data_IF_394771514429
#
_entry.id   IF_394771514429
#
_cell.length_a   1.000
_cell.length_b   1.000
_cell.length_c   1.000
_cell.angle_alpha   90.00
_cell.angle_beta   90.00
_cell.angle_gamma   90.00
#
_symmetry.space_group_name_H-M   'P 1'
#
loop_
_entity.id
_entity.type
_entity.pdbx_description
1 polymer ?
#
# COMPACT_ATOMS: atom_id res chain seq x y z
N UNK A 1 -5.19 10.59 -13.63
CA UNK A 1 -4.86 9.40 -14.07
C UNK A 1 -4.17 8.81 -13.01
N UNK A 2 -4.01 7.98 -12.56
CA UNK A 2 -2.76 7.16 -11.50
C UNK A 2 -2.93 5.76 -12.13
N UNK A 3 -0.95 5.43 -12.05
CA UNK A 3 -0.33 4.17 -12.55
C UNK A 3 0.71 3.62 -11.29
N UNK A 4 0.54 2.39 -11.15
CA UNK A 4 1.31 1.80 -10.16
C UNK A 4 2.32 0.57 -11.33
N UNK A 5 3.63 0.34 -10.89
CA UNK A 5 3.98 -0.88 -11.65
C UNK A 5 4.56 -1.60 -10.23
N UNK A 6 4.80 -3.21 -10.56
CA UNK A 6 4.92 -3.68 -9.73
C UNK A 6 6.08 -5.11 -10.21
N UNK A 7 6.68 -5.63 -9.19
CA UNK A 7 7.79 -7.14 -9.89
C UNK A 7 7.03 -7.87 -9.22
N UNK A 8 6.54 -9.08 -9.16
CA UNK A 8 6.35 -10.33 -8.91
C UNK A 8 7.55 -10.89 -8.52
N UNK A 9 7.66 -11.29 -7.25
CA UNK A 9 9.56 -11.60 -6.69
C UNK A 9 9.06 -13.12 -6.78
N UNK A 10 7.93 -13.72 -7.23
CA UNK A 10 7.74 -15.27 -6.96
C UNK A 10 8.24 -15.54 -8.30
N UNK A 11 7.52 -14.96 -9.30
CA UNK A 11 7.96 -15.49 -11.03
C UNK A 11 8.58 -14.65 -11.96
N UNK A 12 9.15 -13.49 -11.22
CA UNK A 12 9.73 -12.22 -12.09
C UNK A 12 8.54 -11.43 -12.83
N UNK A 13 7.77 -11.51 -13.02
CA UNK A 13 6.62 -10.96 -13.79
C UNK A 13 6.81 -9.58 -13.66
N UNK A 14 7.02 -8.48 -14.43
CA UNK A 14 6.35 -7.15 -14.22
C UNK A 14 5.50 -6.74 -14.70
N UNK A 15 4.04 -6.12 -13.90
CA UNK A 15 3.02 -5.83 -13.83
C UNK A 15 2.81 -3.84 -13.72
N UNK A 16 1.90 -3.72 -14.88
CA UNK A 16 1.37 -2.38 -15.07
C UNK A 16 0.25 -2.34 -14.60
N UNK A 17 -0.53 -1.49 -14.08
CA UNK A 17 -1.88 -1.30 -13.69
C UNK A 17 -1.83 0.31 -13.65
N UNK A 18 -3.43 0.44 -14.50
CA UNK A 18 -3.39 2.31 -14.32
C UNK A 18 -4.88 1.80 -14.51
N UNK A 19 -5.09 3.23 -13.72
CA UNK A 19 -6.99 3.77 -13.75
C UNK A 19 -6.93 5.44 -14.88
N UNK A 20 -7.70 4.59 -15.35
CA UNK A 20 -8.76 5.60 -16.44
C UNK A 20 -10.19 5.86 -15.79
N UNK A 21 -10.78 7.06 -17.36
CA UNK A 21 -12.17 7.31 -16.24
C UNK A 21 -13.12 6.28 -16.69
N UNK A 22 -12.96 5.13 -17.46
CA UNK A 22 -13.31 4.14 -18.02
C UNK A 22 -13.19 2.66 -16.86
N UNK A 23 -12.72 2.87 -15.71
CA UNK A 23 -11.85 1.56 -14.73
C UNK A 23 -10.67 1.23 -14.84
N UNK A 24 -9.92 0.30 -14.79
CA UNK A 24 -8.86 -0.15 -14.22
C UNK A 24 -8.30 -0.86 -15.61
N UNK A 25 -6.77 -0.94 -15.89
CA UNK A 25 -6.26 -1.76 -16.51
C UNK A 25 -5.30 -2.61 -16.50
N UNK A 26 -4.76 -4.06 -16.27
CA UNK A 26 -3.76 -4.54 -15.97
C UNK A 26 -2.97 -4.78 -17.14
N UNK A 27 -1.56 -4.64 -17.24
CA UNK A 27 -0.86 -5.13 -18.39
C UNK A 27 0.65 -5.47 -18.14
N UNK A 28 1.37 -7.10 -18.54
CA UNK A 28 2.47 -7.22 -18.05
C UNK A 28 3.81 -7.11 -18.93
N UNK A 29 4.70 -6.96 -18.84
CA UNK A 29 5.71 -6.90 -19.35
C UNK A 29 5.93 -8.54 -20.23
N UNK A 30 6.29 -8.39 -21.65
CA UNK A 30 6.49 -8.94 -22.46
C UNK A 30 7.86 -8.66 -22.99
N UNK A 31 8.91 -9.71 -22.74
CA UNK A 31 10.34 -9.24 -23.23
C UNK A 31 11.05 -9.80 -24.07
N UNK A 32 10.01 -10.69 -24.79
CA UNK A 32 10.41 -10.78 -26.79
C UNK A 32 10.04 -9.40 -27.36
N UNK A 33 9.02 -8.66 -27.11
CA UNK A 33 8.95 -7.32 -27.81
C UNK A 33 9.15 -6.05 -26.95
N UNK A 34 9.75 -6.22 -25.83
CA UNK A 34 10.06 -5.45 -25.17
C UNK A 34 9.05 -4.32 -24.90
N UNK A 35 7.61 -4.65 -24.96
CA UNK A 35 6.24 -3.72 -24.11
C UNK A 35 5.79 -4.75 -23.16
N UNK A 36 5.09 -3.65 -21.94
CA UNK A 36 3.33 -4.01 -21.56
C UNK A 36 2.27 -4.69 -22.61
N UNK A 37 1.99 -5.93 -22.46
CA UNK A 37 1.03 -6.22 -22.94
C UNK A 37 -0.38 -6.13 -22.50
N UNK A 38 -1.45 -5.64 -22.89
CA UNK A 38 -2.66 -5.74 -22.04
C UNK A 38 -3.15 -7.07 -21.69
N UNK A 39 -3.50 -7.11 -20.09
CA UNK A 39 -3.87 -8.72 -20.16
C UNK A 39 -5.62 -8.33 -19.36
N UNK A 40 -6.04 -7.53 -19.09
CA UNK A 40 -7.38 -7.12 -18.29
C UNK A 40 -7.71 -5.93 -18.33
N UNK A 41 -8.90 -5.77 -18.74
CA UNK A 41 -9.33 -4.54 -18.43
C UNK A 41 -10.61 -4.28 -17.29
N UNK A 42 -10.43 -3.96 -16.39
CA UNK A 42 -11.63 -4.14 -15.61
C UNK A 42 -12.56 -2.93 -15.14
N UNK A 43 -14.00 -3.26 -15.07
CA UNK A 43 -14.90 -2.09 -15.02
C UNK A 43 -15.23 -1.83 -13.74
N UNK A 44 -14.26 -0.66 -13.00
CA UNK A 44 -15.03 -0.18 -11.66
C UNK A 44 -15.37 1.22 -11.28
N UNK A 45 -15.92 1.47 -10.12
CA UNK A 45 -15.64 3.01 -9.81
C UNK A 45 -14.67 2.99 -8.47
N UNK A 46 -13.24 3.57 -8.76
CA UNK A 46 -12.55 3.98 -7.43
C UNK A 46 -13.39 5.26 -6.69
N UNK A 47 -12.46 4.99 -5.48
CA UNK A 47 -12.90 5.47 -4.92
C UNK A 47 -12.21 7.52 -5.23
N UNK A 48 -13.28 8.20 -4.79
CA UNK A 48 -12.56 10.16 -5.22
C UNK A 48 -13.02 10.28 -3.50
N UNK A 49 -11.64 11.35 -3.14
CA UNK A 49 -10.63 11.03 -3.37
C UNK A 49 -9.85 9.86 -3.73
N UNK A 50 -8.69 8.93 -4.35
CA UNK A 50 -8.28 7.87 -4.61
C UNK A 50 -6.90 8.16 -3.77
N UNK A 51 -6.93 7.39 -2.28
CA UNK A 51 -6.02 7.97 -1.38
C UNK A 51 -4.43 7.30 -1.79
N UNK A 52 -4.29 6.00 -1.92
CA UNK A 52 -3.31 4.75 -2.58
C UNK A 52 -3.83 4.44 -3.96
N UNK A 53 -2.40 3.99 -4.44
CA UNK A 53 -2.72 3.42 -5.81
C UNK A 53 -1.21 2.58 -5.91
N UNK A 54 -1.70 1.44 -4.94
CA UNK A 54 -0.14 0.14 -5.03
C UNK A 54 -0.34 -1.06 -5.54
N UNK A 55 0.28 -1.74 -5.92
CA UNK A 55 0.00 -3.02 -6.12
C UNK A 55 0.62 -4.03 -5.31
N UNK A 56 -0.16 -4.53 -4.83
CA UNK A 56 0.36 -5.90 -4.14
C UNK A 56 0.17 -7.48 -4.25
N UNK A 57 1.34 -7.72 -4.27
CA UNK A 57 1.65 -9.20 -4.89
C UNK A 57 1.89 -10.07 -3.23
N UNK A 58 0.59 -11.25 -3.81
CA UNK A 58 0.63 -12.41 -3.15
C UNK A 58 1.00 -13.46 -3.57
N UNK A 59 1.28 -14.73 -2.99
CA UNK A 59 2.20 -15.81 -3.61
C UNK A 59 0.95 -16.50 -3.91
N UNK A 60 -0.52 -16.17 -3.56
CA UNK A 60 -1.69 -17.64 -3.71
C UNK A 60 -2.54 -16.76 -4.72
N UNK A 61 -2.47 -15.76 -5.47
CA UNK A 61 -2.59 -14.89 -6.61
C UNK A 61 -2.24 -14.53 -7.69
N UNK A 62 -2.68 -15.00 -8.76
CA UNK A 62 -2.65 -14.91 -10.21
C UNK A 62 -1.96 -13.83 -10.37
N UNK A 63 -2.18 -12.71 -10.09
CA UNK A 63 -2.27 -11.04 -10.56
C UNK A 63 -2.45 -10.18 -9.09
N UNK A 64 -1.64 -9.31 -9.27
CA UNK A 64 -1.56 -8.30 -7.72
C UNK A 64 -2.88 -7.74 -7.14
N UNK A 65 -3.10 -7.44 -5.98
CA UNK A 65 -4.33 -7.18 -5.86
C UNK A 65 -3.79 -5.56 -5.60
N UNK A 66 -4.95 -4.39 -5.66
CA UNK A 66 -5.01 -3.10 -5.78
C UNK A 66 -4.94 -2.62 -4.50
N UNK A 67 -4.28 -1.94 -3.87
CA UNK A 67 -4.24 -0.96 -2.67
C UNK A 67 -5.32 0.83 -3.38
N UNK A 68 -6.43 0.69 -2.94
CA UNK A 68 -6.81 1.97 -3.05
C UNK A 68 -7.31 3.07 -1.88
N UNK A 69 -6.45 2.53 -0.68
CA UNK A 69 -6.78 3.25 0.21
C UNK A 69 -6.68 2.83 1.58
N UNK A 70 -7.05 3.40 2.54
CA UNK A 70 -6.81 2.19 4.20
C UNK A 70 -7.87 2.78 4.95
N UNK A 71 -8.68 1.79 5.64
CA UNK A 71 -9.22 2.31 6.65
C UNK A 71 -8.66 2.59 8.20
N UNK A 72 -9.53 3.26 9.10
CA UNK A 72 -9.07 4.16 10.28
C UNK A 72 -8.87 2.89 11.48
N UNK A 73 -10.33 2.35 11.94
CA UNK A 73 -10.96 1.49 13.04
C UNK A 73 -11.72 0.48 12.25
N UNK A 74 -11.00 -1.23 12.52
CA UNK A 74 -9.41 -1.00 12.75
C UNK A 74 -8.66 -0.45 10.97
N UNK A 75 -7.11 -0.30 11.10
CA UNK A 75 -6.40 0.14 10.35
C UNK A 75 -6.16 -1.32 9.32
N UNK A 76 -6.80 -1.39 8.03
CA UNK A 76 -6.62 -2.35 7.28
C UNK A 76 -6.86 -1.92 6.09
N UNK A 77 -6.08 -2.63 4.65
CA UNK A 77 -5.95 -2.00 3.46
C UNK A 77 -7.30 -2.42 2.51
N UNK A 78 -7.69 -1.32 1.79
CA UNK A 78 -8.91 -1.23 1.02
C UNK A 78 -8.60 -2.11 -0.31
N UNK A 79 -8.70 -3.08 -0.80
CA UNK A 79 -8.04 -3.90 -1.83
C UNK A 79 -8.98 -4.28 -2.84
N UNK A 80 -8.66 -3.78 -4.35
CA UNK A 80 -9.26 -4.13 -5.43
C UNK A 80 -8.62 -5.48 -5.68
N UNK A 81 -9.49 -6.68 -6.23
CA UNK A 81 -8.85 -8.15 -6.46
C UNK A 81 -8.93 -7.81 -8.14
N UNK A 82 -8.21 -7.83 -8.73
CA UNK A 82 -7.95 -8.05 -9.96
C UNK A 82 -8.35 -9.56 -10.98
N UNK A 83 -8.24 -10.12 -9.99
CA UNK A 83 -8.30 -11.64 -10.70
C UNK A 83 -9.79 -12.21 -10.48
N UNK A 84 -10.54 -11.74 -9.79
CA UNK A 84 -12.32 -12.11 -10.09
C UNK A 84 -13.19 -10.80 -10.45
N UNK A 85 -14.01 -11.18 -11.14
CA UNK A 85 -14.99 -10.18 -11.81
C UNK A 85 -15.63 -9.45 -11.29
N UNK A 86 -15.85 -9.45 -9.48
CA UNK A 86 -16.15 -8.59 -8.78
C UNK A 86 -15.55 -7.45 -8.38
N UNK A 87 -15.65 -6.46 -8.64
CA UNK A 87 -14.13 -5.27 -8.06
C UNK A 87 -14.46 -5.21 -6.99
N UNK A 88 -15.05 -5.42 -5.67
CA UNK A 88 -15.07 -4.85 -4.41
C UNK A 88 -14.41 -5.89 -3.65
N UNK A 89 -13.54 -6.00 -3.11
CA UNK A 89 -13.23 -6.78 -1.80
C UNK A 89 -13.45 -6.16 -0.62
N UNK A 90 -14.03 -5.96 0.52
CA UNK A 90 -13.99 -5.69 0.99
C UNK A 90 -13.38 -6.61 2.35
N UNK A 91 -12.72 -6.35 3.25
CA UNK A 91 -11.90 -7.10 4.04
C UNK A 91 -12.67 -8.00 4.88
N UNK A 92 -14.27 -7.50 5.01
CA UNK A 92 -15.07 -8.17 5.82
C UNK A 92 -15.81 -9.27 5.27
N UNK A 93 -15.39 -9.36 3.68
CA UNK A 93 -16.02 -10.85 3.66
C UNK A 93 -15.48 -12.04 3.55
N UNK A 94 -14.22 -11.73 4.37
CA UNK A 94 -13.37 -12.86 4.94
C UNK A 94 -13.97 -13.30 6.44
N UNK A 95 -14.71 -12.78 7.13
CA UNK A 95 -15.13 -12.80 8.14
C UNK A 95 -16.83 -13.10 7.72
N UNK A 96 -17.35 -14.44 7.35
CA UNK A 96 -18.41 -15.01 7.14
C UNK A 96 -18.72 -15.15 8.80
N UNK A 97 -19.88 -13.67 9.03
CA UNK A 97 -20.98 -14.53 10.06
C UNK A 97 -22.00 -14.72 9.27
N UNK A 98 -22.20 -16.18 9.58
CA UNK A 98 -23.64 -16.61 9.41
C UNK A 98 -24.47 -16.19 9.61
N UNK A 99 -25.53 -15.34 9.02
CA UNK A 99 -26.61 -14.72 10.49
C UNK A 99 -27.25 -13.46 9.54
N UNK A 100 -28.09 -13.44 9.02
CA UNK A 100 -28.99 -12.44 8.21
C UNK A 100 -29.79 -11.47 9.22
N UNK A 101 -29.11 -10.32 9.27
CA UNK A 101 -30.39 -9.25 9.50
C UNK A 101 -30.17 -7.86 8.92
N UNK A 102 -30.97 -7.13 8.34
CA UNK A 102 -31.42 -5.88 8.00
C UNK A 102 -30.14 -4.83 8.95
N UNK A 103 -29.22 -5.07 9.40
CA UNK A 103 -28.44 -4.32 10.01
C UNK A 103 -27.74 -2.90 9.04
N UNK A 104 -28.09 -1.63 9.10
CA UNK A 104 -26.82 -0.74 8.47
C UNK A 104 -25.88 -1.04 9.01
N UNK A 105 -24.65 -2.48 8.15
CA UNK A 105 -22.93 -2.06 8.26
C UNK A 105 -22.64 -0.21 8.62
N UNK A 106 -21.81 -0.15 9.76
CA UNK A 106 -21.87 0.90 9.83
C UNK A 106 -20.37 1.74 8.33
N UNK A 107 -20.29 2.47 7.43
CA UNK A 107 -19.00 2.08 6.54
C UNK A 107 -17.95 2.51 7.00
N UNK A 108 -16.70 1.86 7.05
CA UNK A 108 -15.73 1.99 8.11
C UNK A 108 -15.24 3.38 7.34
N UNK A 109 -14.71 4.02 8.29
CA UNK A 109 -13.80 5.22 8.08
C UNK A 109 -12.77 5.14 7.61
N UNK A 110 -12.26 5.84 6.37
CA UNK A 110 -11.46 6.09 5.51
C UNK A 110 -10.32 6.96 6.19
N UNK A 111 -9.29 6.48 5.91
CA UNK A 111 -7.97 6.96 6.53
C UNK A 111 -7.47 8.26 5.77
N UNK A 112 -7.79 9.56 5.98
CA UNK A 112 -7.92 10.61 5.41
C UNK A 112 -6.71 11.17 5.38
N UNK A 113 -5.77 10.91 6.56
CA UNK A 113 -4.42 11.26 6.72
C UNK A 113 -3.62 10.48 6.18
N UNK A 114 -3.67 9.62 5.60
CA UNK A 114 -3.03 8.66 4.16
C UNK A 114 -1.91 9.35 3.38
N UNK A 115 -0.72 8.88 4.02
CA UNK A 115 0.80 9.34 2.64
C UNK A 115 1.37 8.60 1.80
N UNK A 116 1.54 7.38 2.28
CA UNK A 116 2.20 6.44 1.81
C UNK A 116 1.45 4.79 1.90
N UNK A 117 1.87 3.86 1.25
CA UNK A 117 1.32 2.47 1.42
C UNK A 117 2.17 1.71 0.76
N UNK A 118 3.08 0.84 1.30
CA UNK A 118 4.29 0.01 0.46
C UNK A 118 4.35 -0.97 1.02
N UNK A 119 4.47 -1.91 0.13
CA UNK A 119 4.47 -3.92 0.47
C UNK A 119 6.00 -3.67 0.80
N UNK A 120 6.40 -4.21 2.02
CA UNK A 120 7.32 -4.70 2.77
C UNK A 120 7.63 -6.08 2.10
N UNK A 121 6.84 -7.28 2.28
CA UNK A 121 6.94 -8.84 2.08
C UNK A 121 5.82 -9.20 1.43
N UNK A 122 5.77 -10.65 1.94
CA UNK A 122 4.20 -11.09 1.69
C UNK A 122 3.13 -10.92 2.20
N UNK A 123 3.53 -10.82 4.16
CA UNK A 123 2.95 -10.55 5.15
C UNK A 123 2.69 -9.53 5.43
N UNK A 124 3.63 -8.03 5.12
CA UNK A 124 3.27 -6.72 6.10
C UNK A 124 3.56 -6.01 5.25
N UNK A 125 2.59 -5.32 5.21
CA UNK A 125 2.47 -3.43 4.44
C UNK A 125 2.97 -2.46 5.56
N UNK A 126 3.39 -1.83 4.94
CA UNK A 126 3.85 -0.26 5.59
C UNK A 126 2.69 0.47 5.06
N UNK A 127 2.00 1.58 6.29
CA UNK A 127 1.48 2.62 6.03
C UNK A 127 1.41 3.40 6.68
N UNK A 128 1.92 4.93 6.14
CA UNK A 128 2.16 6.33 6.66
C UNK A 128 1.18 7.12 6.66
N UNK A 129 0.74 7.53 8.11
CA UNK A 129 -0.43 8.43 8.37
C UNK A 129 0.27 9.68 9.29
N UNK A 130 0.20 10.80 8.89
CA UNK A 130 0.33 11.68 10.18
C UNK A 130 1.85 11.71 10.41
N UNK A 131 2.33 11.90 11.42
CA UNK A 131 3.59 11.74 12.13
C UNK A 131 3.89 9.71 12.45
N UNK A 132 3.26 9.04 11.86
CA UNK A 132 3.01 7.47 12.49
C UNK A 132 3.27 6.71 10.81
N UNK A 133 4.02 5.68 11.57
CA UNK A 133 3.94 4.44 10.35
C UNK A 133 3.84 3.05 10.78
N UNK A 134 2.22 2.35 10.04
CA UNK A 134 2.04 1.51 11.13
C UNK A 134 2.38 0.03 9.79
N UNK A 135 2.98 -0.62 10.81
CA UNK A 135 2.94 -1.98 9.66
C UNK A 135 2.04 -3.18 9.99
N UNK A 136 1.32 -3.39 9.32
CA UNK A 136 0.02 -4.06 9.25
C UNK A 136 -0.05 -5.21 8.59
N UNK A 137 -0.59 -6.19 8.33
CA UNK A 137 -0.59 -7.57 7.59
C UNK A 137 -1.39 -6.97 6.53
N UNK A 138 -1.69 -7.88 5.56
CA UNK A 138 -1.82 -7.90 3.65
C UNK A 138 -3.32 -7.94 3.82
N UNK A 139 -3.40 -9.35 4.22
CA UNK A 139 -4.62 -9.80 4.54
C UNK A 139 -5.53 -9.53 5.72
N UNK A 140 -6.74 -9.46 6.29
CA UNK A 140 -7.23 -9.60 7.48
C UNK A 140 -7.28 -11.39 7.80
N UNK A 141 -6.78 -11.19 9.40
CA UNK A 141 -6.60 -12.55 9.66
C UNK A 141 -5.03 -13.12 9.17
N UNK A 142 -4.11 -12.79 8.77
CA UNK A 142 -2.87 -13.01 8.40
C UNK A 142 -2.26 -13.08 10.15
N UNK A 143 -1.84 -14.08 10.57
CA UNK A 143 -1.09 -13.94 11.58
C UNK A 143 0.26 -13.41 11.27
N UNK A 144 0.17 -12.18 12.58
CA UNK A 144 1.88 -11.47 12.28
C UNK A 144 2.39 -12.68 13.00
N UNK A 145 3.25 -14.01 12.43
CA UNK A 145 4.36 -14.54 12.72
C UNK A 145 5.01 -13.26 13.83
N UNK A 146 5.52 -14.17 14.36
CA UNK A 146 7.11 -12.88 15.66
C UNK A 146 8.03 -12.73 14.51
N UNK A 147 7.42 -11.81 13.58
CA UNK A 147 8.68 -11.29 12.68
C UNK A 147 9.04 -10.23 13.48
N UNK A 148 10.59 -9.76 13.26
CA UNK A 148 11.14 -9.07 14.27
C UNK A 148 11.06 -7.42 13.43
N UNK A 149 9.62 -6.93 13.40
CA UNK A 149 9.21 -5.97 12.48
C UNK A 149 8.50 -5.42 13.30
N UNK A 150 8.87 -4.06 14.09
CA UNK A 150 7.67 -2.89 15.01
C UNK A 150 6.36 -2.66 14.69
N UNK A 151 5.18 -3.19 15.20
CA UNK A 151 3.84 -3.11 14.96
C UNK A 151 3.35 -1.34 14.29
N UNK A 152 4.46 -0.18 14.98
CA UNK A 152 4.15 0.98 15.29
C UNK A 152 5.39 1.75 15.39
N UNK A 153 6.05 2.71 14.45
CA UNK A 153 6.68 3.67 14.60
C UNK A 153 6.51 4.78 14.48
N UNK A 154 7.02 5.99 15.54
CA UNK A 154 6.28 6.61 15.81
C UNK A 154 7.54 8.04 15.18
N UNK A 155 7.11 9.33 14.34
CA UNK A 155 8.18 10.43 14.73
C UNK A 155 7.59 11.38 14.78
N UNK A 156 8.32 12.24 15.68
CA UNK A 156 8.15 13.18 16.34
C UNK A 156 7.85 15.33 15.51
N UNK A 157 8.07 14.65 14.22
CA UNK A 157 7.43 15.69 13.46
C UNK A 157 6.01 14.87 12.17
N UNK A 158 5.49 16.13 11.38
CA UNK A 158 4.71 15.24 10.84
C UNK A 158 5.43 15.20 9.30
N UNK A 159 4.78 13.96 9.08
CA UNK A 159 5.27 12.94 7.40
C UNK A 159 4.66 13.49 6.28
N UNK A 160 5.78 14.38 5.13
CA UNK A 160 5.35 15.14 4.07
C UNK A 160 5.59 13.82 3.23
N UNK A 161 6.58 12.68 3.31
CA UNK A 161 6.81 11.91 2.41
C UNK A 161 7.63 10.76 3.00
N UNK A 162 7.86 9.44 2.35
CA UNK A 162 8.26 8.52 3.39
C UNK A 162 9.60 7.49 2.22
N UNK A 163 10.41 7.19 2.59
CA UNK A 163 11.33 6.29 1.65
C UNK A 163 11.53 4.96 2.33
N UNK A 164 10.98 3.68 1.68
CA UNK A 164 10.93 3.01 2.16
C UNK A 164 12.43 2.05 1.81
N UNK A 165 13.23 1.39 2.84
CA UNK A 165 14.22 0.78 2.70
C UNK A 165 14.38 -0.83 2.98
N UNK A 166 15.34 -1.98 2.66
CA UNK A 166 15.09 -3.28 3.34
C UNK A 166 15.11 -3.40 4.80
N UNK A 167 16.08 -2.50 5.30
CA UNK A 167 15.79 -2.23 7.21
C UNK A 167 15.13 -1.32 7.61
N UNK A 168 14.82 -0.36 6.49
CA UNK A 168 14.65 0.76 7.39
C UNK A 168 13.77 1.83 6.71
N UNK A 169 13.30 2.79 7.61
CA UNK A 169 12.52 3.78 6.58
C UNK A 169 13.00 5.09 6.87
N UNK A 170 13.30 6.21 6.04
CA UNK A 170 13.40 7.32 5.73
C UNK A 170 12.07 8.54 5.81
N UNK A 171 11.61 8.72 6.71
CA UNK A 171 10.86 10.15 7.03
C UNK A 171 10.96 11.25 6.13
N UNK A 172 10.46 12.23 5.40
CA UNK A 172 10.93 13.39 5.31
C UNK A 172 9.90 14.24 5.77
N UNK A 173 10.63 15.49 5.88
CA UNK A 173 9.90 16.80 6.66
C UNK A 173 10.29 17.79 5.63
N UNK A 174 9.50 19.00 5.44
CA UNK A 174 10.44 19.93 4.61
C UNK A 174 11.46 20.32 5.25
N UNK A 175 12.07 20.75 6.39
CA UNK A 175 13.29 20.99 6.91
C UNK A 175 14.41 19.67 7.06
N UNK A 176 14.04 18.24 6.49
CA UNK A 176 15.61 17.28 6.96
C UNK A 176 14.29 15.81 6.77
N UNK A 177 15.29 15.06 7.07
CA UNK A 177 14.47 13.35 7.09
C UNK A 177 15.54 12.82 8.72
N UNK A 178 14.91 12.19 8.56
CA UNK A 178 14.93 11.05 9.93
C UNK A 178 14.94 9.47 9.54
N UNK A 179 15.72 8.48 9.61
CA UNK A 179 16.11 7.36 9.24
C UNK A 179 15.73 6.15 10.39
N UNK A 180 15.00 5.37 10.75
CA UNK A 180 14.61 4.45 12.13
C UNK A 180 14.36 2.69 11.19
N UNK A 181 14.75 2.59 11.80
CA UNK A 181 15.60 1.14 11.41
C UNK A 181 13.51 0.27 11.70
N UNK A 182 13.71 -0.40 10.83
CA UNK A 182 12.20 -1.40 10.67
C UNK A 182 12.71 -2.33 11.43
N UNK A 183 13.35 -2.85 12.25
CA UNK A 183 13.69 -3.83 13.62
C UNK A 183 13.24 -3.59 14.97
N UNK A 184 13.81 -2.42 15.30
CA UNK A 184 13.16 -1.46 16.76
C UNK A 184 13.14 -0.27 16.97
N UNK A 185 12.82 0.43 15.42
CA UNK A 185 12.71 2.35 15.31
C UNK A 185 13.31 2.87 15.82
N UNK A 186 15.26 2.40 16.26
CA UNK A 186 15.62 3.19 16.91
C UNK A 186 16.19 4.41 15.47
N UNK A 187 16.42 5.23 15.95
CA UNK A 187 16.77 6.38 14.85
C UNK A 187 18.39 5.80 14.47
N UNK A 188 18.60 5.90 12.87
CA UNK A 188 19.39 5.10 12.38
C UNK A 188 20.40 6.38 11.72
N UNK A 189 19.54 7.33 11.27
CA UNK A 189 20.11 8.85 10.72
C UNK A 189 19.53 9.85 10.76
N UNK A 190 19.92 11.02 11.02
CA UNK A 190 18.73 12.29 11.22
C UNK A 190 19.67 13.38 10.47
N UNK A 191 19.00 14.34 9.79
CA UNK A 191 19.48 15.62 9.22
C UNK A 191 18.54 16.73 9.08
N UNK A 192 18.71 17.56 9.72
CA UNK A 192 17.80 18.48 10.24
C UNK A 192 18.61 20.02 9.51
N UNK A 193 17.74 20.80 8.80
CA UNK A 193 18.86 21.98 8.62
C UNK A 193 16.98 22.95 8.30
N UNK A 194 16.69 24.11 8.92
CA UNK A 194 15.93 25.24 8.76
C UNK A 194 16.32 26.13 7.87
N UNK A 195 17.48 26.18 7.56
CA UNK A 195 17.95 27.09 6.18
C UNK A 195 17.52 26.80 4.96
N UNK A 196 17.59 25.04 4.83
CA UNK A 196 16.94 24.43 3.56
C UNK A 196 14.90 23.84 3.54
N UNK A 197 15.12 23.43 2.88
CA UNK A 197 13.80 22.83 2.01
C UNK A 197 14.30 21.65 1.55
N UNK A 198 13.74 20.49 2.10
CA UNK A 198 13.62 19.23 1.71
C UNK A 198 12.42 18.68 0.39
N UNK A 199 12.64 17.47 -0.09
CA UNK A 199 11.69 17.04 -0.92
C UNK A 199 12.33 16.10 -1.83
N UNK A 200 11.18 14.72 -1.34
CA UNK A 200 11.96 13.54 -1.54
C UNK A 200 11.52 13.44 -3.30
N UNK A 201 12.59 13.03 -4.18
CA UNK A 201 12.08 13.40 -5.76
C UNK A 201 11.92 11.60 -6.19
N UNK A 202 10.78 11.43 -7.09
CA UNK A 202 11.17 10.25 -7.45
C UNK A 202 11.86 9.05 -7.10
N UNK A 203 11.73 8.01 -6.43
CA UNK A 203 12.39 6.75 -6.78
C UNK A 203 11.92 6.08 -7.87
N UNK A 204 12.94 5.78 -8.50
CA UNK A 204 12.64 4.26 -9.59
C UNK A 204 12.86 3.53 -8.88
N UNK A 205 11.97 2.26 -8.53
CA UNK A 205 11.76 1.29 -8.52
C UNK A 205 12.43 0.11 -9.48
#
# INVERSE_FOLDING_TARGET
MRCAVARNPYNGYKYLCGASPAGLFLMQWYDPLRKFMLLKNIDCVLPSPLLAFELIITPELEYPLLCVGVTRKPIRLNLVNINSGATWFHSDELDLCPGGSNTVIPRPERLHTLRAVHQLNKDAVLVCHENVVDIIPVLPGGERRRNKLPSRIQFDFHIDSILCLADSVLAFHRHGVQGRSLRNADVTQEITDHSRAYRLLGHDK
#
